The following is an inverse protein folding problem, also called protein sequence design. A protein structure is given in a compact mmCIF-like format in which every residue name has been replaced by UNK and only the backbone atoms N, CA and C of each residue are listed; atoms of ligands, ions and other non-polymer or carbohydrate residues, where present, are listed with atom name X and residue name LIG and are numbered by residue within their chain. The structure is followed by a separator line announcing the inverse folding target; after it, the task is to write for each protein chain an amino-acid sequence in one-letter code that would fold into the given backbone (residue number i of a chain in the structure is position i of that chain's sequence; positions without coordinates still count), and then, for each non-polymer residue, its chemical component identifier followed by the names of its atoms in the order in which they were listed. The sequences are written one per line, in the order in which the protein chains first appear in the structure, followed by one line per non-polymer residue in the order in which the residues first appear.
data_IF_104297453706
#
_entry.id   IF_104297453706
#
_cell.length_a   1.000
_cell.length_b   1.000
_cell.length_c   1.000
_cell.angle_alpha   90.00
_cell.angle_beta   90.00
_cell.angle_gamma   90.00
#
_symmetry.space_group_name_H-M   'P 1'
#
loop_
_entity.id
_entity.type
_entity.pdbx_description
1 polymer ?
#
# COMPACT_ATOMS: atom_id res chain seq x y z
N UNK A 1 6.80 10.67 -8.45
CA UNK A 1 5.69 11.35 -8.62
C UNK A 1 5.05 9.88 -8.22
N UNK A 2 4.65 9.52 -7.10
CA UNK A 2 3.91 8.49 -6.37
C UNK A 2 2.52 8.85 -7.14
N UNK A 3 1.79 8.01 -7.60
CA UNK A 3 0.32 7.37 -7.45
C UNK A 3 -0.11 7.09 -6.37
N UNK A 4 -1.46 7.81 -5.74
CA UNK A 4 -2.37 7.26 -4.82
C UNK A 4 -3.29 7.27 -4.88
N UNK A 5 -3.87 6.01 -4.74
CA UNK A 5 -5.83 5.73 -5.07
C UNK A 5 -5.86 5.01 -3.68
N UNK A 6 -7.43 4.76 -2.86
CA UNK A 6 -8.00 4.49 -2.05
C UNK A 6 -8.79 3.15 -3.00
N UNK A 7 -9.44 2.40 -2.35
CA UNK A 7 -10.48 1.35 -2.55
C UNK A 7 -11.17 1.26 -1.11
N UNK A 8 -12.17 1.95 -1.29
CA UNK A 8 -13.31 1.77 0.04
C UNK A 8 -14.48 0.51 -0.58
N UNK A 9 -14.08 -0.30 0.81
CA UNK A 9 -14.89 -1.61 1.07
C UNK A 9 -14.65 -2.46 -0.47
N UNK A 10 -13.65 -2.85 -0.52
CA UNK A 10 -13.18 -3.74 -1.67
C UNK A 10 -13.61 -4.66 -1.76
N UNK A 11 -14.73 -5.09 -3.14
CA UNK A 11 -15.23 -6.41 -3.25
C UNK A 11 -14.84 -7.40 -3.16
N UNK A 12 -15.03 -8.76 -2.77
CA UNK A 12 -14.28 -9.78 -2.66
C UNK A 12 -13.63 -10.55 -3.85
N UNK A 13 -14.28 -10.11 -4.93
CA UNK A 13 -13.26 -10.35 -5.95
C UNK A 13 -12.14 -9.31 -6.10
N UNK A 14 -12.11 -8.49 -5.98
CA UNK A 14 -11.03 -7.28 -6.04
C UNK A 14 -9.94 -7.98 -4.88
N UNK A 15 -10.07 -8.31 -3.82
CA UNK A 15 -9.15 -9.18 -2.73
C UNK A 15 -8.62 -10.25 -3.39
N UNK A 16 -9.42 -11.18 -3.85
CA UNK A 16 -9.08 -12.24 -4.49
C UNK A 16 -7.85 -11.69 -5.66
N UNK A 17 -7.83 -11.06 -6.40
CA UNK A 17 -6.88 -10.26 -7.55
C UNK A 17 -5.63 -10.02 -6.33
N UNK A 18 -6.09 -8.99 -5.06
CA UNK A 18 -4.75 -8.71 -4.60
C UNK A 18 -3.93 -9.98 -4.02
N UNK A 19 -4.73 -10.71 -3.15
CA UNK A 19 -4.05 -11.72 -2.71
C UNK A 19 -3.61 -12.48 -3.61
N UNK A 20 -3.90 -12.92 -5.08
CA UNK A 20 -2.89 -14.16 -5.98
C UNK A 20 -1.91 -13.19 -6.33
N UNK A 21 -1.95 -12.10 -6.19
CA UNK A 21 -0.59 -11.08 -6.36
C UNK A 21 0.41 -10.61 -4.96
N UNK A 22 -0.21 -10.59 -4.16
CA UNK A 22 0.82 -10.10 -2.83
C UNK A 22 1.90 -11.00 -2.30
N UNK A 23 2.43 -10.95 -2.29
CA UNK A 23 4.32 -11.55 -1.49
C UNK A 23 3.44 -12.08 0.14
N UNK A 24 2.47 -11.46 0.67
CA UNK A 24 2.04 -11.23 1.87
C UNK A 24 0.60 -12.82 1.73
N UNK A 25 0.61 -13.63 2.79
CA UNK A 25 -0.65 -14.37 3.11
C UNK A 25 -1.41 -13.57 3.78
N UNK A 26 -2.32 -12.83 3.06
CA UNK A 26 -3.83 -11.87 3.59
C UNK A 26 -4.69 -13.53 3.83
N UNK A 27 -5.40 -14.06 5.12
CA UNK A 27 -6.19 -14.57 4.88
C UNK A 27 -7.48 -14.84 3.99
N UNK A 28 -7.98 -16.12 3.79
CA UNK A 28 -8.77 -16.01 2.47
C UNK A 28 -10.23 -15.05 2.88
N UNK A 29 -10.57 -15.03 4.74
CA UNK A 29 -11.57 -14.26 4.71
C UNK A 29 -11.22 -12.90 5.75
N UNK A 30 -9.83 -12.23 5.05
CA UNK A 30 -9.61 -11.08 5.07
C UNK A 30 -10.36 -9.77 4.64
N UNK A 31 -10.93 -9.06 5.35
CA UNK A 31 -11.86 -7.90 4.99
C UNK A 31 -11.50 -6.49 5.23
N UNK A 32 -10.92 -6.32 4.58
CA UNK A 32 -10.82 -4.37 5.37
C UNK A 32 -11.27 -3.43 4.79
N UNK A 33 -11.80 -2.71 5.73
CA UNK A 33 -12.86 -1.79 5.14
C UNK A 33 -12.36 -0.81 3.89
N UNK A 34 -11.06 -0.48 3.77
CA UNK A 34 -10.09 -0.03 3.09
C UNK A 34 -8.66 -0.31 2.41
N UNK A 35 -8.42 -0.15 1.46
CA UNK A 35 -7.15 -0.85 0.84
C UNK A 35 -6.53 0.73 -0.38
N UNK A 36 -5.62 1.14 0.80
CA UNK A 36 -4.57 1.88 -0.09
C UNK A 36 -3.86 1.09 -1.04
N UNK A 37 -4.20 2.00 -2.25
CA UNK A 37 -2.82 1.90 -3.05
C UNK A 37 -1.62 2.54 -3.69
N UNK A 38 -0.46 2.43 -3.44
CA UNK A 38 0.72 3.40 -3.32
C UNK A 38 1.90 2.63 -4.49
N UNK A 39 2.11 3.48 -6.02
CA UNK A 39 2.68 3.18 -6.85
C UNK A 39 4.06 4.38 -7.27
N UNK A 40 5.26 3.44 -7.28
CA UNK A 40 5.98 4.57 -8.09
C UNK A 40 7.20 3.87 -8.02
N UNK A 41 8.54 4.64 -7.81
CA UNK A 41 10.15 4.12 -8.07
C UNK A 41 10.14 2.88 -6.71
N UNK A 42 10.72 2.00 -6.90
CA UNK A 42 11.31 1.00 -5.99
C UNK A 42 11.53 1.95 -4.64
N UNK A 43 12.75 2.50 -4.46
CA UNK A 43 13.28 3.54 -3.46
C UNK A 43 12.23 4.21 -2.86
N UNK A 44 11.33 4.91 -3.62
CA UNK A 44 9.99 5.61 -2.88
C UNK A 44 8.96 4.55 -2.12
N UNK A 45 9.06 3.83 -2.86
CA UNK A 45 8.21 2.06 -2.45
C UNK A 45 8.67 1.59 -0.86
N UNK A 46 9.95 2.07 -0.59
CA UNK A 46 10.65 1.07 0.65
C UNK A 46 10.11 2.44 1.27
N UNK A 47 10.53 3.19 1.14
CA UNK A 47 9.83 4.46 2.23
C UNK A 47 8.65 4.75 2.42
N UNK A 48 7.95 4.49 1.62
CA UNK A 48 6.24 4.68 1.95
C UNK A 48 5.91 3.13 2.99
N UNK A 49 6.85 2.02 2.67
CA UNK A 49 6.03 0.87 3.43
C UNK A 49 6.79 1.10 4.57
N UNK A 50 7.81 1.44 4.65
CA UNK A 50 8.08 2.21 6.22
C UNK A 50 7.32 2.69 7.14
N UNK A 51 6.76 3.46 6.00
CA UNK A 51 5.96 5.16 6.90
C UNK A 51 4.99 4.27 7.39
N UNK A 52 4.36 3.37 6.19
CA UNK A 52 3.09 2.33 6.32
C UNK A 52 3.03 1.46 7.61
N UNK A 53 3.56 0.72 7.46
CA UNK A 53 4.31 -0.08 8.99
C UNK A 53 3.99 0.58 10.67
N UNK A 54 4.92 1.75 10.24
CA UNK A 54 4.90 2.51 11.51
C UNK A 54 3.38 3.55 11.84
N UNK A 55 2.75 2.80 11.28
CA UNK A 55 1.07 3.34 11.30
C UNK A 55 -0.24 2.25 11.91
N UNK A 56 -0.42 2.27 13.23
CA UNK A 56 -1.13 1.90 14.03
C UNK A 56 -2.23 1.05 12.96
N UNK A 57 -2.68 -0.18 12.91
CA UNK A 57 -3.84 -0.75 12.62
C UNK A 57 -4.15 -0.86 10.87
N UNK A 58 -2.67 -1.01 10.08
CA UNK A 58 -2.96 -1.08 8.90
C UNK A 58 -1.56 -2.76 8.77
N UNK A 59 -1.89 -3.17 7.54
CA UNK A 59 -1.20 -4.45 6.92
C UNK A 59 -0.94 -4.42 5.76
N UNK A 60 0.38 -3.83 5.60
CA UNK A 60 0.94 -3.69 4.13
C UNK A 60 1.29 -4.91 3.78
N UNK A 61 1.52 -4.88 1.96
CA UNK A 61 2.06 -5.76 1.15
C UNK A 61 2.57 -5.00 -0.22
N UNK A 62 3.48 -5.72 -0.53
CA UNK A 62 4.13 -5.35 -2.09
C UNK A 62 2.85 -6.52 -3.11
N UNK A 63 2.35 -5.88 -3.81
CA UNK A 63 1.90 -6.37 -5.69
C UNK A 63 2.85 -6.33 -6.07
N UNK A 64 3.07 -7.70 -6.84
CA UNK A 64 3.91 -7.67 -7.64
C UNK A 64 3.29 -8.49 -8.85
N UNK A 65 3.68 -7.27 -9.99
CA UNK A 65 3.52 -7.52 -11.44
C UNK A 65 3.96 -9.08 -12.07
N UNK A 66 3.74 -9.37 -13.28
CA UNK A 66 4.16 -9.86 -13.88
C UNK A 66 5.38 -10.28 -14.15
N UNK A 67 5.78 -9.50 -14.38
CA UNK A 67 7.74 -8.73 -14.57
C UNK A 67 8.08 -8.52 -13.29
N UNK A 68 8.80 -9.34 -12.84
CA UNK A 68 9.35 -8.53 -11.43
C UNK A 68 10.29 -7.34 -11.18
N UNK A 69 10.90 -6.97 -12.52
CA UNK A 69 11.71 -5.68 -12.14
C UNK A 69 10.51 -4.64 -12.57
N UNK A 70 8.96 -3.96 -12.59
CA UNK A 70 8.57 -2.81 -12.96
C UNK A 70 7.56 -2.56 -12.40
N UNK A 71 6.75 -3.59 -11.24
CA UNK A 71 5.58 -3.09 -10.68
C UNK A 71 5.87 -3.44 -8.97
N UNK A 72 6.60 -2.45 -8.19
CA UNK A 72 5.80 -2.52 -6.78
C UNK A 72 4.79 -1.80 -6.39
N UNK A 73 3.57 -2.18 -6.25
CA UNK A 73 2.63 -1.48 -5.99
C UNK A 73 2.56 -1.73 -4.42
N UNK A 74 2.42 -1.09 -3.32
CA UNK A 74 2.24 -1.48 -2.07
C UNK A 74 0.47 -1.22 -1.96
N UNK A 75 0.08 -2.36 -1.44
CA UNK A 75 -1.38 -2.48 -1.14
C UNK A 75 -1.50 -2.53 0.64
N UNK A 76 -2.40 -1.18 1.30
CA UNK A 76 -2.36 -0.87 2.76
C UNK A 76 -3.69 -1.30 3.36
N UNK A 77 -3.65 -2.63 3.75
CA UNK A 77 -5.12 -2.39 3.79
C UNK A 77 -5.47 -2.42 5.73
N UNK A 78 -6.53 -2.03 6.20
CA UNK A 78 -6.90 -1.65 7.39
C UNK A 78 -8.55 -0.88 7.30
N UNK A 79 -8.49 -0.31 8.59
CA UNK A 79 -9.84 0.74 8.93
C UNK A 79 -9.44 2.01 7.98
N UNK A 80 -10.65 2.16 7.57
CA UNK A 80 -11.09 3.48 6.51
C UNK A 80 -10.16 4.75 6.78
N UNK A 81 -10.23 5.00 8.23
CA UNK A 81 -9.47 6.20 8.93
C UNK A 81 -8.00 5.53 9.05
N UNK A 82 -7.70 4.61 9.19
CA UNK A 82 -5.90 4.40 9.50
C UNK A 82 -5.54 4.00 7.95
N UNK A 83 -6.48 3.52 7.04
CA UNK A 83 -6.02 3.76 5.69
C UNK A 83 -6.16 5.41 5.42
N UNK A 84 -6.51 6.44 5.38
CA UNK A 84 -6.49 7.44 4.97
C UNK A 84 -5.64 8.08 5.73
N UNK A 85 -5.57 8.38 6.81
CA UNK A 85 -4.30 8.83 7.43
C UNK A 85 -2.82 8.40 7.25
N UNK A 86 -2.61 6.65 6.73
CA UNK A 86 -1.43 6.73 6.30
C UNK A 86 -1.38 7.00 4.96
N UNK A 87 -2.16 7.28 4.22
CA UNK A 87 -2.54 7.75 3.09
C UNK A 87 -1.55 9.22 2.28
N UNK A 88 -2.30 9.71 3.86
CA UNK A 88 -1.98 11.57 3.89
C UNK A 88 -0.29 11.43 4.25
N UNK A 89 0.15 10.62 5.45
CA UNK A 89 1.83 10.45 5.38
C UNK A 89 2.51 10.20 4.67
N UNK A 90 2.24 9.23 3.82
CA UNK A 90 3.01 8.87 2.30
C UNK A 90 2.77 10.15 1.40
N UNK A 91 2.05 10.90 1.55
CA UNK A 91 1.74 12.07 0.19
C UNK A 91 2.48 12.57 1.11
N UNK A 92 2.70 13.17 2.54
CA UNK A 92 2.89 14.59 2.90
C UNK A 92 4.69 14.34 3.28
N UNK A 93 5.18 12.83 3.68
CA UNK A 93 6.72 12.31 4.04
C UNK A 93 7.61 12.68 2.26
N UNK A 94 6.87 12.71 1.12
CA UNK A 94 7.60 12.98 -0.21
C UNK A 94 8.23 14.41 0.39
N UNK A 95 7.59 15.44 0.34
CA UNK A 95 7.71 16.69 0.93
C UNK A 95 9.03 16.85 1.77
N UNK A 96 8.84 15.61 2.44
CA UNK A 96 10.37 16.01 3.22
C UNK A 96 11.52 14.67 3.57
N UNK A 97 11.47 13.86 2.40
CA UNK A 97 12.56 13.11 2.08
C UNK A 97 13.53 14.07 1.88
N UNK A 98 14.24 14.52 2.61
CA UNK A 98 15.46 15.22 2.67
C UNK A 98 16.11 14.48 1.22
N UNK A 99 16.24 15.24 0.17
CA UNK A 99 17.22 15.08 -0.80
C UNK A 99 18.86 14.86 -0.17
N UNK A 100 19.09 14.06 0.19
CA UNK A 100 20.28 13.67 0.85
C UNK A 100 21.61 14.20 0.24
N UNK A 101 21.77 15.86 0.41
CA UNK A 101 22.79 16.46 -0.05
C UNK A 101 23.06 17.26 0.83
#
# INVERSE_FOLDING_TARGET
MLDIRVIKAPAPGTMRVIRQRSGARWDDDFRPAAVGLVQGKLIEMLVASDVAEKSANVVVTDIRGSCPQNMVLLAIAGETESVMECLRRIRDGKDQTHDCW
#
